data_IF_327423768764
#
_entry.id   IF_327423768764
#
_cell.length_a   1.000
_cell.length_b   1.000
_cell.length_c   1.000
_cell.angle_alpha   90.00
_cell.angle_beta   90.00
_cell.angle_gamma   90.00
#
_symmetry.space_group_name_H-M   'P 1'
#
loop_
_entity.id
_entity.type
_entity.pdbx_description
1 polymer ?
#
# COMPACT_ATOMS: atom_id res chain seq x y z
N UNK A 1 8.00 22.62 -13.50
CA UNK A 1 8.05 22.38 -15.03
C UNK A 1 9.65 21.72 -15.48
N UNK A 2 10.43 22.29 -15.13
CA UNK A 2 11.95 21.51 -15.24
C UNK A 2 12.14 20.30 -15.35
N UNK A 3 11.42 19.83 -13.60
CA UNK A 3 11.54 18.51 -13.97
C UNK A 3 10.86 17.51 -14.42
N UNK A 4 9.50 17.60 -15.49
CA UNK A 4 9.22 17.15 -16.08
C UNK A 4 10.04 17.25 -17.60
N UNK A 5 9.92 18.46 -17.93
CA UNK A 5 11.08 18.51 -19.07
C UNK A 5 12.10 17.05 -19.30
N UNK A 6 12.92 17.44 -18.60
CA UNK A 6 14.19 16.37 -17.82
C UNK A 6 13.87 15.26 -18.27
N UNK A 7 12.24 14.24 -17.18
CA UNK A 7 11.99 13.19 -17.53
C UNK A 7 11.10 12.72 -19.08
N UNK A 8 10.96 14.08 -19.87
CA UNK A 8 10.31 13.89 -20.82
C UNK A 8 11.38 13.77 -21.59
N UNK A 9 12.51 13.90 -21.33
CA UNK A 9 13.70 13.92 -21.96
C UNK A 9 14.53 12.60 -22.09
N UNK A 10 14.61 11.92 -21.07
CA UNK A 10 15.03 10.63 -20.97
C UNK A 10 13.60 9.69 -21.13
N UNK A 11 12.57 10.06 -21.37
CA UNK A 11 11.38 8.52 -21.83
C UNK A 11 11.58 8.88 -23.63
N UNK A 12 12.39 9.95 -24.22
CA UNK A 12 12.58 9.69 -25.74
C UNK A 12 13.64 8.93 -25.86
N UNK A 13 14.64 8.68 -24.89
CA UNK A 13 15.97 8.00 -25.08
C UNK A 13 15.88 6.74 -24.71
N UNK A 14 14.55 6.44 -23.31
CA UNK A 14 14.74 5.30 -22.48
C UNK A 14 13.31 5.26 -22.50
N UNK A 15 12.02 4.60 -23.01
CA UNK A 15 10.96 4.56 -22.64
C UNK A 15 10.74 3.51 -21.90
N UNK A 16 11.76 2.57 -21.87
CA UNK A 16 11.36 1.47 -20.68
C UNK A 16 12.55 1.58 -19.31
N UNK A 17 12.78 2.91 -19.07
CA UNK A 17 13.63 3.57 -17.75
C UNK A 17 12.51 3.31 -16.69
N UNK A 18 12.68 2.14 -15.56
CA UNK A 18 11.53 1.86 -15.02
C UNK A 18 11.14 3.25 -13.83
N UNK A 19 12.54 3.22 -13.24
CA UNK A 19 12.67 4.30 -12.58
C UNK A 19 11.91 5.48 -12.67
N UNK A 20 12.24 6.31 -13.75
CA UNK A 20 11.15 7.41 -14.58
C UNK A 20 9.57 7.16 -14.48
N UNK A 21 9.25 6.14 -14.60
CA UNK A 21 7.47 6.00 -14.34
C UNK A 21 6.95 6.18 -13.14
N UNK A 22 7.94 5.47 -12.19
CA UNK A 22 7.49 6.06 -10.82
C UNK A 22 7.74 7.20 -10.28
N UNK A 23 9.07 7.98 -10.75
CA UNK A 23 9.13 9.54 -10.62
C UNK A 23 8.13 10.39 -11.12
N UNK A 24 7.35 10.20 -12.69
CA UNK A 24 7.20 11.11 -13.00
C UNK A 24 5.54 10.81 -12.37
N UNK A 25 5.07 9.38 -12.38
CA UNK A 25 4.33 9.45 -11.46
C UNK A 25 3.91 9.86 -10.04
N UNK A 26 4.83 10.31 -9.31
CA UNK A 26 5.19 11.03 -7.84
C UNK A 26 5.00 12.45 -8.41
N UNK A 27 5.40 13.04 -8.92
CA UNK A 27 5.30 14.67 -9.46
C UNK A 27 3.83 14.68 -10.00
N UNK A 28 3.24 13.84 -10.60
CA UNK A 28 2.39 14.03 -11.01
C UNK A 28 1.13 14.28 -9.58
N UNK A 29 1.24 13.32 -8.93
CA UNK A 29 0.55 13.40 -7.68
C UNK A 29 0.81 14.82 -6.52
N UNK A 30 1.79 15.31 -6.95
CA UNK A 30 2.59 16.52 -6.75
C UNK A 30 1.49 17.86 -7.24
N UNK A 31 1.27 18.03 -8.37
CA UNK A 31 0.40 18.73 -9.52
C UNK A 31 -1.01 18.59 -8.75
N UNK A 32 -1.23 17.23 -8.20
CA UNK A 32 -2.47 17.38 -8.16
C UNK A 32 -2.61 18.24 -7.00
N UNK A 33 -2.07 17.80 -5.65
CA UNK A 33 -2.21 18.77 -4.64
C UNK A 33 -2.29 19.95 -4.52
N UNK A 34 -1.27 20.60 -5.31
CA UNK A 34 -0.99 22.11 -5.88
C UNK A 34 -2.81 22.36 -6.62
N UNK A 35 -3.25 21.58 -7.09
CA UNK A 35 -4.68 22.55 -7.91
C UNK A 35 -5.66 22.11 -6.67
N UNK A 36 -5.44 20.62 -5.92
CA UNK A 36 -6.66 20.54 -4.97
C UNK A 36 -6.53 22.16 -4.11
N UNK A 37 -5.30 22.09 -3.91
CA UNK A 37 -5.18 23.23 -2.75
C UNK A 37 -5.38 24.65 -3.30
N UNK A 38 -5.97 24.86 -4.36
CA UNK A 38 -6.33 26.14 -5.17
C UNK A 38 -7.44 26.03 -5.73
N UNK A 39 -8.23 25.07 -4.88
CA UNK A 39 -9.61 24.80 -5.01
C UNK A 39 -10.15 24.50 -6.67
N UNK A 40 -9.36 24.08 -7.72
CA UNK A 40 -9.47 23.48 -8.97
C UNK A 40 -9.46 21.95 -8.83
N UNK A 41 -10.78 21.12 -8.07
CA UNK A 41 -10.85 19.68 -8.11
C UNK A 41 -10.47 19.08 -9.31
N UNK A 42 -11.10 19.71 -10.36
CA UNK A 42 -11.19 18.75 -11.80
C UNK A 42 -10.17 18.68 -12.45
N UNK A 43 -9.26 19.83 -12.08
CA UNK A 43 -7.97 19.55 -12.95
C UNK A 43 -7.03 18.86 -12.02
N UNK A 44 -6.93 18.84 -10.63
CA UNK A 44 -6.43 17.92 -9.74
C UNK A 44 -6.57 16.41 -9.67
N UNK A 45 -7.96 15.83 -10.36
CA UNK A 45 -8.37 14.52 -10.45
C UNK A 45 -7.47 14.09 -11.98
N UNK A 46 -7.05 14.86 -12.99
CA UNK A 46 -6.84 14.78 -13.84
C UNK A 46 -4.89 13.98 -13.47
N UNK A 47 -4.86 14.78 -12.60
CA UNK A 47 -3.29 14.57 -12.53
C UNK A 47 -3.00 12.89 -11.74
N UNK A 48 -3.79 12.76 -10.66
CA UNK A 48 -4.07 11.34 -10.33
C UNK A 48 -4.76 10.59 -11.51
N UNK A 49 -4.95 10.56 -12.71
CA UNK A 49 -5.36 9.85 -13.31
C UNK A 49 -3.64 9.83 -14.33
N UNK A 50 -3.27 10.37 -14.63
CA UNK A 50 -1.51 10.62 -15.10
C UNK A 50 -0.78 9.86 -14.26
N UNK A 51 -1.09 9.48 -12.94
CA UNK A 51 -0.09 9.32 -11.73
C UNK A 51 -0.38 8.32 -12.19
N UNK A 52 -1.73 7.57 -11.89
CA UNK A 52 -1.72 6.32 -11.93
C UNK A 52 -1.47 5.53 -13.28
N UNK A 53 -1.67 6.12 -14.59
CA UNK A 53 -0.98 5.40 -15.79
C UNK A 53 0.36 5.34 -15.92
N UNK A 54 1.22 5.74 -14.71
CA UNK A 54 2.65 6.25 -15.04
C UNK A 54 3.19 4.83 -13.86
N UNK A 55 2.50 4.85 -12.83
CA UNK A 55 2.59 4.17 -11.71
C UNK A 55 2.30 2.46 -12.43
N UNK A 56 1.10 2.46 -13.09
CA UNK A 56 0.68 1.32 -14.11
C UNK A 56 1.94 0.94 -15.18
N UNK A 57 2.68 1.36 -15.89
CA UNK A 57 3.36 1.34 -16.91
C UNK A 57 5.10 0.92 -15.80
N UNK A 58 5.23 1.42 -14.97
CA UNK A 58 6.08 0.85 -13.63
C UNK A 58 5.97 -0.18 -13.41
N UNK A 59 4.47 -1.04 -12.91
CA UNK A 59 4.23 -2.46 -12.31
C UNK A 59 4.68 -3.11 -13.71
N UNK A 60 4.21 -2.56 -14.63
CA UNK A 60 4.30 -3.92 -15.84
C UNK A 60 5.58 -4.39 -16.04
N UNK A 61 6.55 -3.00 -15.93
CA UNK A 61 7.94 -3.90 -16.08
C UNK A 61 8.83 -4.20 -15.18
N UNK A 62 8.19 -3.65 -13.83
CA UNK A 62 9.16 -3.99 -12.55
C UNK A 62 7.73 -4.54 -11.18
N UNK A 63 7.20 -5.47 -11.05
CA UNK A 63 6.04 -5.47 -10.31
C UNK A 63 6.60 -5.60 -8.66
N UNK A 64 8.32 -5.86 -8.73
CA UNK A 64 8.11 -6.37 -7.31
C UNK A 64 8.64 -5.09 -5.94
N UNK A 65 8.45 -3.85 -6.60
CA UNK A 65 9.01 -2.20 -5.97
C UNK A 65 7.66 -1.86 -5.21
N UNK A 66 7.84 -2.52 -3.90
CA UNK A 66 6.88 -2.39 -2.97
C UNK A 66 6.45 -0.71 -2.80
N UNK A 67 6.87 0.37 -2.96
CA UNK A 67 6.48 1.72 -2.98
C UNK A 67 5.80 1.87 -4.05
N UNK A 68 5.52 1.62 -4.97
CA UNK A 68 5.23 1.76 -6.85
C UNK A 68 3.17 1.50 -5.93
N UNK A 69 3.30 0.65 -5.92
CA UNK A 69 2.01 0.17 -4.70
C UNK A 69 1.43 0.66 -3.85
N UNK A 70 1.97 1.74 -3.25
CA UNK A 70 1.92 1.89 -2.06
C UNK A 70 1.40 3.96 -2.44
N UNK A 71 2.12 4.24 -3.32
CA UNK A 71 1.42 5.09 -4.43
C UNK A 71 0.30 5.15 -5.00
N UNK A 72 0.08 3.52 -5.85
CA UNK A 72 -0.99 3.54 -6.39
C UNK A 72 -2.43 3.47 -5.09
N UNK A 73 -2.43 3.04 -4.18
CA UNK A 73 -3.31 2.93 -3.16
C UNK A 73 -3.78 4.50 -2.68
N UNK A 74 -2.48 5.53 -2.49
CA UNK A 74 -2.77 6.76 -2.08
C UNK A 74 -3.64 7.70 -2.73
N UNK A 75 -3.52 6.87 -4.37
CA UNK A 75 -4.26 7.82 -5.21
C UNK A 75 -5.73 6.52 -4.92
N UNK A 76 -6.08 5.70 -4.88
CA UNK A 76 -7.43 5.30 -4.52
C UNK A 76 -7.83 5.97 -3.33
N UNK A 77 -6.94 6.20 -2.36
CA UNK A 77 -7.35 6.80 -0.84
C UNK A 77 -7.76 8.15 -1.06
N UNK A 78 -7.21 9.04 -1.95
CA UNK A 78 -7.75 10.15 -2.49
C UNK A 78 -8.79 10.26 -3.27
N UNK A 79 -9.19 8.96 -3.61
CA UNK A 79 -10.21 9.32 -4.50
C UNK A 79 -11.17 8.48 -3.52
N UNK A 80 -11.55 8.04 -2.11
CA UNK A 80 -12.08 6.93 -1.35
C UNK A 80 -12.63 5.94 -1.95
N UNK A 81 -11.67 5.46 -2.59
CA UNK A 81 -11.98 3.99 -3.34
C UNK A 81 -11.22 2.84 -2.39
N UNK A 82 -11.19 2.51 -0.94
CA UNK A 82 -10.96 1.81 -0.23
C UNK A 82 -10.42 0.57 -0.95
N UNK A 83 -11.94 -0.40 -1.70
CA UNK A 83 -11.71 -1.63 -2.62
C UNK A 83 -10.37 -1.23 -3.30
N UNK A 84 -10.45 -0.53 -4.06
CA UNK A 84 -8.81 -0.33 -4.94
C UNK A 84 -7.79 -0.18 -3.91
N UNK A 85 -7.49 0.64 -3.13
CA UNK A 85 -6.84 0.94 -2.26
C UNK A 85 -5.98 -0.64 -1.63
N UNK A 86 -6.96 -1.72 -1.09
CA UNK A 86 -6.82 -2.48 -0.40
C UNK A 86 -6.09 -3.72 -1.57
N UNK A 87 -6.46 -3.70 -2.53
CA UNK A 87 -6.10 -4.79 -3.73
C UNK A 87 -5.13 -4.00 -4.25
N UNK A 88 -4.07 -2.92 -3.96
CA UNK A 88 -3.12 -2.40 -4.33
C UNK A 88 -1.98 -3.17 -2.96
N UNK A 89 -2.28 -2.85 -2.04
CA UNK A 89 -1.67 -3.25 -0.75
C UNK A 89 -1.85 -4.95 -1.04
N UNK A 90 -2.54 -5.73 -0.83
CA UNK A 90 -2.51 -6.94 -1.04
C UNK A 90 -2.08 -7.83 -2.11
N UNK A 91 -2.15 -6.90 -3.73
CA UNK A 91 -1.27 -7.38 -4.66
C UNK A 91 0.21 -7.16 -4.70
N UNK A 92 1.21 -6.00 -3.91
CA UNK A 92 1.94 -6.23 -2.86
C UNK A 92 2.27 -7.45 -2.34
N UNK A 93 1.78 -7.70 -1.19
CA UNK A 93 1.99 -8.79 -0.38
C UNK A 93 1.80 -10.05 -0.63
N UNK A 94 1.09 -10.49 -2.06
CA UNK A 94 0.97 -11.05 -2.19
C UNK A 94 2.03 -11.37 -3.60
N UNK A 95 2.32 -11.06 -3.94
CA UNK A 95 3.55 -10.71 -5.13
C UNK A 95 3.16 -11.41 -5.83
N UNK A 96 1.80 -11.09 -6.88
CA UNK A 96 0.58 -11.33 -7.69
C UNK A 96 1.58 -11.68 -8.96
N UNK A 97 2.05 -10.63 -9.58
CA UNK A 97 2.76 -10.65 -10.58
C UNK A 97 4.11 -11.40 -10.36
N UNK A 98 4.46 -12.52 -9.35
CA UNK A 98 5.56 -13.02 -9.50
C UNK A 98 5.67 -14.55 -9.84
N UNK A 99 4.35 -14.77 -10.00
CA UNK A 99 4.12 -15.94 -10.79
C UNK A 99 4.98 -17.21 -10.08
N UNK A 100 5.22 -17.41 -8.75
CA UNK A 100 5.84 -18.27 -8.28
C UNK A 100 5.03 -18.80 -6.87
N UNK A 101 4.74 -20.15 -6.67
CA UNK A 101 4.00 -20.81 -5.53
C UNK A 101 4.28 -20.77 -3.97
N UNK A 102 3.77 -19.53 -3.35
CA UNK A 102 4.43 -19.70 -1.86
C UNK A 102 5.20 -18.42 -1.99
N UNK A 103 6.03 -17.70 -2.87
CA UNK A 103 6.31 -16.26 -2.90
C UNK A 103 5.38 -15.44 -2.46
N UNK A 104 6.20 -14.65 -1.45
CA UNK A 104 5.36 -13.42 -1.10
C UNK A 104 5.88 -12.15 -0.54
N UNK A 105 5.71 -11.10 -0.75
CA UNK A 105 6.42 -9.59 -0.26
C UNK A 105 5.90 -9.47 0.93
N UNK A 106 5.81 -10.21 1.95
CA UNK A 106 5.33 -9.88 3.04
C UNK A 106 6.39 -8.80 4.04
N UNK A 107 5.98 -7.29 4.30
CA UNK A 107 6.47 -6.59 5.26
C UNK A 107 5.67 -6.10 6.28
N UNK A 108 6.47 -5.56 7.40
CA UNK A 108 5.83 -4.88 8.05
C UNK A 108 5.08 -3.49 7.97
N UNK A 109 5.73 -2.73 6.73
CA UNK A 109 5.01 -1.67 6.11
C UNK A 109 3.79 -2.01 5.28
N UNK A 110 4.13 -2.82 4.44
CA UNK A 110 2.53 -3.65 3.24
C UNK A 110 1.61 -3.85 4.25
N UNK A 111 1.72 -4.91 5.61
CA UNK A 111 0.99 -5.03 6.44
C UNK A 111 -0.09 -4.05 7.23
N UNK A 112 1.11 -3.05 8.21
CA UNK A 112 0.83 -1.71 8.90
C UNK A 112 -0.16 -0.85 7.56
N UNK A 113 0.02 -0.89 6.22
CA UNK A 113 -0.60 0.05 5.90
C UNK A 113 -1.72 -0.51 5.02
N UNK A 114 -2.16 -1.75 5.58
CA UNK A 114 -3.22 -2.80 4.99
C UNK A 114 -4.01 -2.71 6.04
N UNK A 115 -3.64 -2.43 7.09
CA UNK A 115 -4.31 -3.00 8.53
C UNK A 115 -4.88 -1.50 8.88
N UNK A 116 -4.17 -0.53 8.76
CA UNK A 116 -4.61 1.00 8.66
C UNK A 116 -5.63 1.11 7.90
N UNK A 117 -5.59 1.11 6.71
CA UNK A 117 -7.07 0.81 5.73
C UNK A 117 -7.75 0.47 6.15
N UNK A 118 -7.96 -0.87 7.02
CA UNK A 118 -8.98 -2.17 6.99
C UNK A 118 -9.87 -0.98 8.00
N UNK A 119 -8.78 -0.61 9.15
CA UNK A 119 -9.39 0.07 10.20
C UNK A 119 -10.10 1.85 9.85
N UNK A 120 -9.87 2.21 8.84
CA UNK A 120 -10.31 3.10 8.29
C UNK A 120 -11.26 2.95 8.14
N UNK A 121 -11.74 2.00 7.17
CA UNK A 121 -12.67 1.63 6.38
C UNK A 121 -13.35 0.98 7.53
N UNK A 122 -13.93 0.83 8.59
CA UNK A 122 -14.64 0.22 9.51
C UNK A 122 -14.41 -0.94 9.78
N UNK A 123 -13.76 -2.01 8.99
CA UNK A 123 -13.09 -3.48 8.60
C UNK A 123 -12.51 -3.92 9.67
N UNK A 124 -12.67 -4.17 10.78
CA UNK A 124 -11.81 -3.77 12.15
C UNK A 124 -11.53 -5.44 12.70
N UNK A 125 -12.22 -6.50 11.76
CA UNK A 125 -11.70 -8.13 11.89
C UNK A 125 -10.72 -8.04 10.80
N UNK A 126 -10.50 -8.29 9.56
CA UNK A 126 -9.57 -7.83 9.04
C UNK A 126 -8.31 -6.90 9.05
N UNK A 127 -8.56 -5.35 10.24
CA UNK A 127 -7.83 -4.82 10.59
C UNK A 127 -7.03 -5.61 11.41
N UNK A 128 -7.57 -6.35 12.43
CA UNK A 128 -7.26 -7.07 13.40
C UNK A 128 -5.97 -8.25 12.88
N UNK A 129 -6.23 -8.97 11.76
CA UNK A 129 -5.64 -9.63 10.86
C UNK A 129 -4.82 -9.30 10.26
N UNK A 130 -4.51 -8.24 10.25
CA UNK A 130 -3.54 -7.51 9.24
C UNK A 130 -2.59 -7.05 10.70
N UNK A 131 -2.52 -6.84 11.54
CA UNK A 131 -2.25 -6.08 12.38
C UNK A 131 -1.27 -7.47 13.16
N UNK A 132 -2.16 -8.24 13.68
CA UNK A 132 -1.40 -9.98 13.59
C UNK A 132 -0.27 -10.08 12.73
N UNK A 133 -0.34 -10.09 11.55
CA UNK A 133 0.91 -10.22 10.59
C UNK A 133 1.92 -9.41 11.03
N UNK A 134 1.57 -7.94 10.90
CA UNK A 134 2.30 -6.72 11.56
C UNK A 134 3.13 -7.45 12.97
N UNK A 135 3.08 -8.09 13.09
CA UNK A 135 3.19 -8.26 15.01
C UNK A 135 3.92 -10.00 14.77
N UNK A 136 3.58 -10.77 13.75
CA UNK A 136 4.46 -11.75 13.30
C UNK A 136 5.46 -11.49 12.93
N UNK A 137 5.80 -10.27 12.25
CA UNK A 137 7.03 -9.89 11.21
C UNK A 137 7.95 -9.44 12.54
N UNK A 138 7.32 -8.49 13.06
CA UNK A 138 8.30 -7.78 14.42
C UNK A 138 7.30 -7.36 15.27
N UNK A 139 6.97 -8.49 16.49
CA UNK A 139 6.80 -7.80 17.67
C UNK A 139 7.09 -6.91 18.26
N UNK A 140 7.79 -6.15 18.23
CA UNK A 140 8.05 -4.92 18.66
C UNK A 140 7.40 -3.53 17.94
N UNK A 141 6.64 -3.82 16.98
CA UNK A 141 6.02 -2.68 16.64
C UNK A 141 4.89 -2.52 17.27
N UNK A 142 5.08 -1.55 18.10
CA UNK A 142 4.71 -0.75 19.12
C UNK A 142 3.32 0.19 18.70
N UNK A 143 2.98 0.75 17.58
CA UNK A 143 2.11 1.29 16.69
C UNK A 143 1.25 -0.06 16.76
N UNK A 144 1.25 -0.98 15.89
CA UNK A 144 0.55 -2.22 15.81
C UNK A 144 0.33 -2.91 17.02
N UNK A 145 0.80 -3.36 17.62
CA UNK A 145 0.71 -4.04 19.71
C UNK A 145 -0.54 -3.00 19.92
N UNK A 146 -0.80 -1.92 19.90
CA UNK A 146 -1.84 -0.89 20.92
C UNK A 146 -3.42 -1.24 20.14
N UNK A 147 -2.96 -1.24 18.25
CA UNK A 147 -4.18 -0.95 18.05
C UNK A 147 -4.57 -2.52 17.39
N UNK A 148 -3.71 -3.42 17.95
CA UNK A 148 -4.16 -4.56 18.12
C UNK A 148 -5.05 -5.21 18.94
N UNK A 149 -4.53 -4.99 20.23
CA UNK A 149 -4.85 -4.87 21.90
C UNK A 149 -6.04 -4.16 22.17
N UNK A 150 -6.44 -2.93 21.49
CA UNK A 150 -7.35 -2.60 21.24
C UNK A 150 -8.98 -2.91 20.45
N UNK A 151 -8.42 -3.82 19.49
CA UNK A 151 -8.85 -4.49 18.27
C UNK A 151 -10.01 -5.57 19.59
N UNK A 152 -8.51 -6.54 19.66
CA UNK A 152 -8.90 -7.84 21.00
C UNK A 152 -10.09 -7.41 22.27
N UNK A 153 -9.36 -6.52 22.66
CA UNK A 153 -10.88 -5.59 23.80
C UNK A 153 -11.94 -5.73 23.25
N UNK A 154 -11.98 -4.77 21.65
CA UNK A 154 -13.39 -4.80 21.27
C UNK A 154 -14.14 -6.01 21.16
N UNK A 155 -13.12 -6.93 20.71
CA UNK A 155 -13.81 -8.31 20.22
C UNK A 155 -14.19 -9.35 21.22
N UNK A 156 -13.93 -9.29 23.07
CA UNK A 156 -13.95 -9.74 23.85
C UNK A 156 -12.64 -10.62 23.76
N UNK A 157 -11.86 -10.82 22.82
CA UNK A 157 -10.62 -11.87 23.11
C UNK A 157 -9.74 -11.48 23.73
N UNK A 158 -9.97 -12.22 24.71
CA UNK A 158 -9.26 -11.92 25.93
C UNK A 158 -7.80 -12.58 26.28
N UNK A 159 -7.90 -14.05 25.24
CA UNK A 159 -6.90 -14.20 25.38
C UNK A 159 -6.51 -14.48 23.96
N UNK A 160 -5.05 -14.62 23.17
CA UNK A 160 -5.07 -14.79 21.65
C UNK A 160 -4.27 -16.03 22.10
N UNK A 161 -4.20 -17.40 21.60
CA UNK A 161 -3.49 -18.46 21.67
C UNK A 161 -2.99 -18.53 19.78
N UNK A 162 -1.80 -18.82 20.04
CA UNK A 162 -0.80 -18.74 18.67
C UNK A 162 -1.56 -19.67 17.95
N UNK A 163 -2.16 -19.31 16.77
CA UNK A 163 -2.46 -20.72 15.95
C UNK A 163 -1.00 -21.52 15.43
N UNK A 164 0.30 -21.27 15.62
CA UNK A 164 1.17 -21.82 15.37
C UNK A 164 1.45 -22.52 16.62
N UNK A 165 1.41 -21.96 17.86
CA UNK A 165 2.04 -22.92 19.32
C UNK A 165 0.61 -23.49 19.92
N UNK A 166 0.26 -24.82 19.48
CA UNK A 166 -0.28 -25.94 20.10
C UNK A 166 0.63 -26.52 21.16
N UNK A 167 0.58 -25.57 22.10
CA UNK A 167 2.08 -26.04 23.51
C UNK A 167 1.37 -27.22 23.77
N UNK A 168 1.45 -28.32 23.76
CA UNK A 168 0.73 -29.51 24.55
C UNK A 168 0.76 -29.11 25.91
N UNK A 169 -0.42 -29.10 26.62
CA UNK A 169 -0.86 -29.75 27.83
C UNK A 169 0.24 -31.09 28.67
N UNK A 170 1.34 -30.61 29.28
CA UNK A 170 2.07 -32.18 29.96
C UNK A 170 1.25 -31.90 31.34
N UNK A 171 0.67 -33.14 30.99
CA UNK A 171 0.17 -34.44 32.45
C UNK A 171 1.06 -34.57 33.07
#
# INVERSE_FOLDING_TARGET
>A
ERAMAAYEAVRAIAPNYVQMHHQVGTLYMKMHDYYAGQGKPKEAAEYLDKALARLNLYENLDPVYAPNYYRKAQIHLARRDYPSAEREYLNNVNAWKCHRKGHLHESVEGYTYLANLEYAAGRYKQALEAYGKVLALNPEAQPAKNQYAALKQKFGLNVWVDPGKTGNPKQ
#
